data_IF_486567368054
#
_entry.id   IF_486567368054
#
_cell.length_a   1.000
_cell.length_b   1.000
_cell.length_c   1.000
_cell.angle_alpha   90.00
_cell.angle_beta   90.00
_cell.angle_gamma   90.00
#
_symmetry.space_group_name_H-M   'P 1'
#
loop_
_entity.id
_entity.type
_entity.pdbx_description
1 polymer ?
#
# COMPACT_ATOMS: atom_id res chain seq x y z
N UNK A 1 -14.18 8.41 24.59
CA UNK A 1 -12.88 9.02 24.76
C UNK A 1 -11.93 8.10 24.39
N UNK A 2 -11.52 6.34 24.03
CA UNK A 2 -10.49 6.04 23.63
C UNK A 2 -10.76 5.76 22.00
N UNK A 3 -12.00 5.56 21.52
CA UNK A 3 -12.41 5.59 20.23
C UNK A 3 -12.06 7.20 19.69
N UNK A 4 -12.11 8.32 19.99
CA UNK A 4 -11.58 9.98 19.46
C UNK A 4 -10.43 9.93 19.98
N UNK A 5 -9.34 9.01 20.54
CA UNK A 5 -8.17 8.96 20.70
C UNK A 5 -7.48 8.07 19.33
N UNK A 6 -7.89 6.89 19.20
CA UNK A 6 -7.76 6.01 18.21
C UNK A 6 -7.58 6.82 16.64
N UNK A 7 -8.99 7.51 16.49
CA UNK A 7 -9.15 8.76 15.36
C UNK A 7 -7.91 9.71 15.58
N UNK A 8 -7.63 10.51 16.49
CA UNK A 8 -6.45 11.52 16.79
C UNK A 8 -5.54 11.17 16.34
N UNK A 9 -4.55 10.15 16.80
CA UNK A 9 -3.40 8.65 16.38
C UNK A 9 -4.06 8.81 14.77
N UNK A 10 -5.26 8.15 14.34
CA UNK A 10 -5.04 7.94 12.58
C UNK A 10 -4.45 9.55 11.60
N UNK A 11 -5.46 10.72 12.68
CA UNK A 11 -4.87 11.80 12.12
C UNK A 11 -3.61 11.94 11.92
N UNK A 12 -3.12 12.40 13.24
CA UNK A 12 -1.65 12.31 13.67
C UNK A 12 -0.84 11.94 12.67
N UNK A 13 -0.63 10.52 12.58
CA UNK A 13 0.09 9.87 11.18
C UNK A 13 -0.71 9.90 9.54
N UNK A 14 -1.52 11.16 9.40
CA UNK A 14 -2.03 11.65 8.27
C UNK A 14 -2.28 10.55 7.81
N UNK A 15 -3.29 9.28 8.42
CA UNK A 15 -3.73 8.27 7.27
C UNK A 15 -5.21 8.98 6.93
N UNK A 16 -5.26 8.48 5.74
CA UNK A 16 -6.53 8.85 4.80
C UNK A 16 -8.10 8.42 4.99
N UNK A 17 -8.52 7.45 5.82
CA UNK A 17 -9.27 6.84 6.53
C UNK A 17 -8.89 6.18 7.90
N UNK A 18 -9.92 6.47 9.01
CA UNK A 18 -10.27 5.55 10.11
C UNK A 18 -11.22 4.72 9.53
N UNK A 19 -10.68 3.43 9.58
CA UNK A 19 -12.39 1.97 10.03
C UNK A 19 -12.44 1.77 11.40
N UNK A 20 -13.43 1.46 12.01
CA UNK A 20 -13.66 0.50 12.68
C UNK A 20 -15.24 -0.01 12.64
N UNK A 21 -15.60 -1.18 13.50
CA UNK A 21 -16.58 -2.25 13.09
C UNK A 21 -17.51 -1.80 13.83
N UNK A 22 -18.93 -2.69 13.20
CA UNK A 22 -20.28 -2.34 13.95
C UNK A 22 -21.01 -3.74 13.82
N UNK A 23 -21.57 -4.37 14.60
CA UNK A 23 -22.25 -5.32 14.56
C UNK A 23 -23.24 -5.71 15.87
N UNK A 24 -24.41 -6.30 15.60
CA UNK A 24 -25.52 -6.87 16.70
C UNK A 24 -24.90 -8.25 16.74
N UNK A 25 -24.07 -8.72 18.20
CA UNK A 25 -23.50 -9.89 18.52
C UNK A 25 -24.87 -11.04 18.42
N UNK A 26 -25.96 -10.73 18.64
CA UNK A 26 -26.94 -12.02 18.35
C UNK A 26 -27.37 -12.08 16.93
N UNK A 27 -27.02 -11.37 15.78
CA UNK A 27 -27.32 -11.72 14.35
C UNK A 27 -25.92 -12.11 14.00
N UNK A 28 -24.62 -11.62 14.68
CA UNK A 28 -23.33 -12.10 14.23
C UNK A 28 -22.36 -13.44 14.70
N UNK A 29 -23.59 -14.07 15.64
CA UNK A 29 -22.34 -15.02 16.31
C UNK A 29 -23.55 -16.09 16.87
N UNK A 30 -23.91 -17.13 16.51
CA UNK A 30 -25.42 -18.14 16.55
C UNK A 30 -25.09 -18.61 17.97
N UNK A 31 -26.23 -18.93 18.26
CA UNK A 31 -26.26 -19.60 19.80
C UNK A 31 -25.82 -20.36 20.11
N UNK A 32 -24.50 -21.70 18.87
CA UNK A 32 -24.17 -22.64 19.55
C UNK A 32 -22.60 -22.24 19.71
N UNK A 33 -22.40 -20.92 19.51
CA UNK A 33 -21.23 -20.51 20.43
C UNK A 33 -21.28 -19.43 21.33
N UNK A 34 -21.58 -19.93 22.81
CA UNK A 34 -22.39 -18.99 23.85
C UNK A 34 -20.94 -17.95 24.51
N UNK A 35 -19.83 -19.02 24.20
CA UNK A 35 -18.78 -18.15 24.96
C UNK A 35 -18.14 -16.94 24.05
N UNK A 36 -18.64 -16.84 22.42
CA UNK A 36 -17.63 -16.73 21.93
C UNK A 36 -18.97 -14.98 21.93
N UNK A 37 -20.23 -15.58 21.98
CA UNK A 37 -21.44 -14.57 21.90
C UNK A 37 -20.83 -13.55 22.80
N UNK A 38 -20.56 -14.06 23.99
CA UNK A 38 -20.44 -13.14 25.67
C UNK A 38 -19.18 -12.25 25.38
N UNK A 39 -17.74 -13.34 24.86
CA UNK A 39 -17.10 -12.24 24.65
C UNK A 39 -17.19 -10.97 23.51
N UNK A 40 -17.94 -11.24 22.30
CA UNK A 40 -18.08 -9.76 21.39
C UNK A 40 -19.07 -9.52 22.00
N UNK A 41 -20.28 -9.32 23.10
CA UNK A 41 -21.16 -8.87 23.54
C UNK A 41 -20.34 -7.41 24.55
N UNK A 42 -19.39 -8.00 24.91
CA UNK A 42 -18.85 -6.73 25.81
C UNK A 42 -17.86 -5.59 24.67
N UNK A 43 -17.92 -5.97 23.48
CA UNK A 43 -17.30 -5.31 22.35
C UNK A 43 -18.36 -4.91 21.53
N UNK A 44 -19.75 -5.29 21.98
CA UNK A 44 -20.38 -4.23 21.00
C UNK A 44 -20.80 -2.76 21.17
N UNK A 45 -20.25 -2.10 19.87
CA UNK A 45 -20.51 -0.26 20.27
C UNK A 45 -22.26 -0.18 20.08
N UNK A 46 -22.98 0.67 20.71
CA UNK A 46 -23.98 1.21 20.14
C UNK A 46 -23.99 2.13 19.13
N UNK A 47 -25.39 2.28 18.43
CA UNK A 47 -25.29 3.13 16.94
C UNK A 47 -25.36 4.20 17.38
N UNK A 48 -25.09 5.30 18.32
CA UNK A 48 -25.08 6.46 18.60
C UNK A 48 -23.44 6.77 18.83
N UNK A 49 -23.10 5.51 19.27
CA UNK A 49 -21.28 5.83 19.50
C UNK A 49 -20.48 5.57 17.88
N UNK A 50 -20.84 5.02 16.73
CA UNK A 50 -20.53 4.79 15.73
C UNK A 50 -20.92 6.09 15.13
N UNK A 51 -22.10 7.06 15.14
CA UNK A 51 -22.35 8.13 14.90
C UNK A 51 -21.45 9.32 15.32
N UNK A 52 -21.37 9.26 16.41
CA UNK A 52 -20.30 10.11 17.28
C UNK A 52 -18.93 9.65 16.95
N UNK A 53 -18.37 8.65 16.03
CA UNK A 53 -17.06 8.44 15.88
C UNK A 53 -17.12 8.89 14.53
N UNK A 54 -18.22 9.13 13.39
CA UNK A 54 -18.84 9.83 12.30
C UNK A 54 -18.52 11.07 12.39
N UNK A 55 -19.15 11.84 12.79
CA UNK A 55 -19.09 13.23 13.44
C UNK A 55 -17.80 13.74 13.41
N UNK A 56 -16.88 12.72 14.33
CA UNK A 56 -15.68 13.58 15.26
C UNK A 56 -14.69 13.15 14.18
N UNK A 57 -14.63 11.92 13.20
CA UNK A 57 -13.79 11.71 11.83
C UNK A 57 -14.03 12.89 11.01
N UNK A 58 -15.62 13.70 10.44
CA UNK A 58 -15.49 14.71 9.41
C UNK A 58 -15.13 16.22 10.36
N UNK A 59 -15.51 16.00 11.36
CA UNK A 59 -14.60 17.43 12.54
C UNK A 59 -13.04 17.61 11.94
N UNK A 60 -12.36 16.34 12.16
CA UNK A 60 -10.85 15.95 12.29
C UNK A 60 -10.49 16.00 10.36
N UNK A 61 -11.55 15.81 9.58
CA UNK A 61 -11.37 15.95 8.02
C UNK A 61 -10.64 14.68 7.72
N UNK A 62 -10.36 13.43 8.28
CA UNK A 62 -10.71 12.18 7.83
C UNK A 62 -11.95 11.39 7.44
N UNK A 63 -11.70 10.53 7.02
CA UNK A 63 -12.49 9.41 5.91
C UNK A 63 -12.87 8.57 6.71
N UNK A 64 -14.06 8.69 7.55
CA UNK A 64 -15.01 7.42 8.29
C UNK A 64 -15.35 6.18 7.40
N UNK A 65 -14.36 5.20 7.68
CA UNK A 65 -15.25 3.77 6.91
C UNK A 65 -15.73 2.64 8.34
N UNK A 66 -16.51 2.13 7.78
CA UNK A 66 -17.18 0.96 8.95
C UNK A 66 -17.79 -0.03 8.31
N UNK A 67 -16.73 -1.32 8.92
CA UNK A 67 -17.43 -2.64 8.61
C UNK A 67 -18.60 -3.52 9.01
N UNK A 68 -19.96 -3.42 8.47
CA UNK A 68 -21.24 -4.15 9.27
C UNK A 68 -20.70 -5.58 8.83
N UNK A 69 -21.26 -5.91 9.84
CA UNK A 69 -21.01 -7.35 10.23
C UNK A 69 -22.27 -8.18 10.17
N UNK A 70 -23.56 -7.68 9.93
CA UNK A 70 -24.75 -8.08 9.62
C UNK A 70 -25.54 -7.29 9.15
N UNK A 71 -26.93 -7.59 8.89
CA UNK A 71 -27.88 -6.75 8.01
C UNK A 71 -28.09 -5.54 9.11
N UNK A 72 -28.15 -5.41 10.14
CA UNK A 72 -29.23 -4.04 10.93
C UNK A 72 -27.94 -3.53 11.45
N UNK A 73 -26.57 -3.74 11.38
CA UNK A 73 -25.68 -2.87 11.46
C UNK A 73 -25.43 -2.01 10.00
N UNK A 74 -25.78 -2.58 9.07
CA UNK A 74 -25.58 -2.43 7.35
C UNK A 74 -26.45 -0.98 7.53
N UNK A 75 -27.88 -1.13 7.73
CA UNK A 75 -29.16 -0.26 7.44
C UNK A 75 -28.63 1.01 8.80
N UNK A 76 -28.30 0.56 9.95
CA UNK A 76 -27.63 1.53 10.79
C UNK A 76 -26.39 2.53 9.94
N UNK A 77 -25.58 2.09 9.57
CA UNK A 77 -24.64 2.76 8.97
C UNK A 77 -24.84 3.39 7.39
N UNK A 78 -26.05 2.33 7.04
CA UNK A 78 -26.63 3.34 5.93
C UNK A 78 -27.60 4.89 5.90
N UNK A 79 -28.63 4.39 7.53
CA UNK A 79 -29.72 5.24 7.19
C UNK A 79 -29.32 6.43 8.16
N UNK A 80 -28.67 6.06 9.33
CA UNK A 80 -28.27 7.18 10.59
C UNK A 80 -26.75 7.45 10.12
N UNK A 81 -25.76 6.85 10.06
CA UNK A 81 -24.86 7.08 10.08
C UNK A 81 -24.14 8.01 8.75
N UNK A 82 -24.57 7.44 7.41
CA UNK A 82 -24.50 8.19 6.41
C UNK A 82 -22.89 7.87 5.94
N UNK A 83 -22.13 6.16 6.06
CA UNK A 83 -20.91 6.09 5.69
C UNK A 83 -20.56 6.83 4.23
N UNK A 84 -19.86 6.80 3.66
CA UNK A 84 -19.34 7.47 2.48
C UNK A 84 -18.81 5.97 1.36
N UNK A 85 -18.59 5.11 2.57
CA UNK A 85 -17.97 3.63 1.81
C UNK A 85 -18.31 2.32 2.60
N UNK A 86 -18.40 1.41 2.33
CA UNK A 86 -17.98 0.15 3.18
C UNK A 86 -16.81 -0.52 3.46
N UNK A 87 -16.07 -1.23 4.58
CA UNK A 87 -15.49 -2.14 4.38
C UNK A 87 -15.70 -3.59 4.85
N UNK A 88 -15.72 -4.59 4.14
CA UNK A 88 -15.85 -5.85 4.18
C UNK A 88 -14.95 -6.68 4.61
N UNK A 89 -15.10 -7.15 5.69
CA UNK A 89 -14.10 -8.01 6.11
C UNK A 89 -14.18 -9.58 5.59
N UNK A 90 -13.36 -10.43 5.68
CA UNK A 90 -12.47 -11.63 5.29
C UNK A 90 -13.69 -12.99 5.32
N UNK A 91 -14.35 -12.21 6.60
CA UNK A 91 -15.09 -13.65 7.17
C UNK A 91 -16.56 -13.66 6.44
N UNK A 92 -16.83 -12.70 5.31
CA UNK A 92 -17.80 -13.05 4.38
C UNK A 92 -17.55 -13.91 3.04
N UNK A 93 -16.59 -14.81 3.16
CA UNK A 93 -16.36 -15.46 2.13
C UNK A 93 -17.65 -16.43 2.14
N UNK A 94 -17.88 -16.54 0.41
CA UNK A 94 -19.52 -17.54 0.32
C UNK A 94 -20.57 -16.72 0.65
N UNK A 95 -20.61 -15.62 1.75
CA UNK A 95 -21.82 -14.68 1.93
C UNK A 95 -22.23 -14.15 0.48
N UNK A 96 -22.20 -15.11 -0.26
CA UNK A 96 -22.69 -14.04 -1.70
C UNK A 96 -24.04 -13.25 -1.36
N UNK A 97 -25.07 -13.67 -0.61
CA UNK A 97 -26.41 -12.90 -0.48
C UNK A 97 -26.06 -11.39 0.05
N UNK A 98 -25.04 -11.15 1.08
CA UNK A 98 -24.67 -10.48 1.83
C UNK A 98 -24.09 -9.47 1.15
N UNK A 99 -23.16 -9.90 0.30
CA UNK A 99 -22.02 -9.14 -0.28
C UNK A 99 -23.10 -8.38 -1.44
N UNK A 100 -23.69 -8.90 -2.02
CA UNK A 100 -24.35 -8.35 -3.01
C UNK A 100 -25.70 -7.77 -2.28
N UNK A 101 -26.30 -7.03 -0.78
CA UNK A 101 -27.16 -6.92 -0.44
C UNK A 101 -26.26 -5.75 -0.12
N UNK A 102 -24.56 -5.79 0.38
CA UNK A 102 -23.82 -4.62 0.38
C UNK A 102 -23.65 -3.78 -0.71
N UNK A 103 -23.38 -4.19 -1.74
CA UNK A 103 -23.20 -3.51 -3.37
C UNK A 103 -24.39 -3.06 -3.63
N UNK A 104 -25.72 -3.53 -3.60
CA UNK A 104 -26.97 -2.71 -3.53
C UNK A 104 -27.10 -1.55 -3.19
N UNK A 105 -26.47 -1.26 -2.14
CA UNK A 105 -26.37 0.31 -1.51
C UNK A 105 -25.40 1.01 -2.15
N UNK A 106 -25.12 0.78 -3.36
CA UNK A 106 -24.35 1.46 -4.62
C UNK A 106 -23.40 2.41 -3.93
N UNK A 107 -22.68 2.24 -2.98
CA UNK A 107 -21.40 2.88 -1.98
C UNK A 107 -20.40 2.15 -2.70
N UNK A 108 -18.89 2.57 -2.41
CA UNK A 108 -17.93 2.06 -2.73
C UNK A 108 -17.49 1.35 -1.61
N UNK A 109 -17.12 0.34 -1.72
CA UNK A 109 -16.81 -0.92 -0.91
C UNK A 109 -15.01 -1.41 -1.19
N UNK A 110 -14.37 -1.55 0.14
CA UNK A 110 -13.56 -2.29 0.16
C UNK A 110 -13.34 -3.38 1.03
N UNK A 111 -13.22 -4.42 -0.11
CA UNK A 111 -12.98 -5.75 0.59
C UNK A 111 -11.73 -6.95 0.91
N UNK A 112 -11.91 -7.06 1.70
CA UNK A 112 -10.38 -8.50 2.33
C UNK A 112 -10.94 -9.78 2.05
N UNK A 113 -9.71 -10.25 1.47
CA UNK A 113 -9.99 -11.48 0.96
C UNK A 113 -9.01 -12.50 1.61
N UNK A 114 -8.85 -12.73 2.87
CA UNK A 114 -8.62 -13.80 3.84
C UNK A 114 -9.65 -14.76 3.96
N UNK A 115 -8.93 -15.76 4.12
CA UNK A 115 -9.63 -17.37 3.38
C UNK A 115 -9.97 -17.43 2.66
N UNK A 116 -10.47 -16.70 1.52
CA UNK A 116 -10.56 -16.47 -0.26
C UNK A 116 -9.50 -17.52 -0.69
N UNK A 117 -9.99 -18.62 -2.15
CA UNK A 117 -9.76 -18.83 -3.01
C UNK A 117 -9.57 -17.93 -3.67
N UNK A 118 -8.48 -18.41 -5.29
CA UNK A 118 -8.70 -17.07 -6.38
C UNK A 118 -10.16 -17.12 -6.93
N UNK A 119 -10.56 -18.56 -7.10
CA UNK A 119 -12.01 -18.54 -7.85
C UNK A 119 -13.33 -18.09 -7.23
N UNK A 120 -13.04 -17.79 -5.64
CA UNK A 120 -13.88 -17.18 -4.63
C UNK A 120 -13.48 -15.22 -4.56
N UNK A 121 -12.99 -14.64 -5.10
CA UNK A 121 -12.30 -13.48 -5.29
C UNK A 121 -12.92 -13.50 -6.65
N UNK A 122 -13.09 -13.71 -7.95
CA UNK A 122 -13.89 -13.91 -8.68
C UNK A 122 -15.11 -14.26 -8.60
N UNK A 123 -15.68 -14.51 -8.03
CA UNK A 123 -17.07 -15.01 -7.77
C UNK A 123 -17.85 -13.78 -7.05
N UNK A 124 -17.07 -13.24 -6.20
CA UNK A 124 -17.42 -12.16 -5.41
C UNK A 124 -17.07 -11.45 -6.16
N UNK A 125 -16.12 -10.50 -7.08
CA UNK A 125 -16.58 -9.61 -7.60
C UNK A 125 -17.56 -9.39 -8.55
N UNK A 126 -17.59 -11.00 -9.15
CA UNK A 126 -18.82 -11.04 -10.26
C UNK A 126 -20.14 -10.64 -9.29
N UNK A 127 -20.33 -11.02 -8.52
CA UNK A 127 -21.51 -11.43 -7.32
C UNK A 127 -21.86 -9.39 -7.49
N UNK A 128 -20.69 -8.74 -6.71
CA UNK A 128 -21.11 -7.23 -6.74
C UNK A 128 -20.89 -6.44 -7.26
N UNK A 129 -20.31 -6.98 -8.86
CA UNK A 129 -20.97 -6.10 -9.96
C UNK A 129 -22.17 -6.40 -10.44
N UNK A 130 -22.85 -7.51 -10.21
CA UNK A 130 -24.17 -7.76 -10.79
C UNK A 130 -24.96 -7.14 -9.90
N UNK A 131 -25.12 -6.84 -8.53
CA UNK A 131 -26.04 -6.23 -7.78
C UNK A 131 -25.45 -4.65 -7.36
N UNK A 132 -24.75 -4.17 -8.65
CA UNK A 132 -24.48 -2.69 -8.93
C UNK A 132 -23.81 -1.99 -8.02
N UNK A 133 -22.47 -2.81 -7.33
CA UNK A 133 -21.46 -1.84 -6.83
C UNK A 133 -20.46 -1.19 -7.13
N UNK A 134 -20.66 0.19 -6.73
CA UNK A 134 -20.64 1.69 -7.89
C UNK A 134 -19.21 1.64 -8.04
N UNK A 135 -18.22 0.84 -7.07
CA UNK A 135 -16.74 0.77 -7.06
C UNK A 135 -16.72 0.04 -6.20
N UNK A 136 -15.27 -0.96 -6.59
CA UNK A 136 -14.40 -1.68 -5.63
C UNK A 136 -13.05 -1.88 -5.07
N UNK A 137 -12.91 -1.98 -4.60
CA UNK A 137 -11.24 -2.47 -4.28
C UNK A 137 -10.94 -3.38 -3.03
N UNK A 138 -10.41 -4.73 -3.71
CA UNK A 138 -9.86 -5.81 -3.19
C UNK A 138 -8.62 -6.15 -2.33
N UNK A 139 -8.51 -6.43 -1.38
CA UNK A 139 -7.23 -6.05 -0.19
C UNK A 139 -6.71 -7.79 -0.37
N UNK A 140 -5.69 -8.09 -0.77
CA UNK A 140 -5.25 -9.70 0.17
C UNK A 140 -5.06 -9.45 1.37
N UNK A 141 -5.18 -10.74 1.92
CA UNK A 141 -4.81 -10.59 2.97
C UNK A 141 -4.75 -12.34 3.88
N UNK A 142 -4.46 -12.28 4.81
CA UNK A 142 -4.28 -13.70 5.68
C UNK A 142 -4.83 -13.46 7.14
N UNK A 143 -5.99 -14.23 7.34
CA UNK A 143 -6.97 -14.08 8.76
C UNK A 143 -6.29 -14.69 9.87
N UNK A 144 -5.23 -14.68 10.23
CA UNK A 144 -4.33 -14.85 11.24
C UNK A 144 -3.56 -13.86 11.92
N UNK A 145 -3.57 -13.95 13.46
CA UNK A 145 -3.31 -12.58 14.17
C UNK A 145 -2.03 -12.97 15.29
N UNK A 146 -1.09 -12.62 15.09
CA UNK A 146 -0.32 -12.37 14.06
C UNK A 146 -0.38 -13.34 12.93
N UNK A 147 0.30 -12.73 11.87
CA UNK A 147 -0.04 -13.59 10.88
C UNK A 147 2.00 -13.76 10.63
N UNK A 148 2.46 -15.33 10.31
CA UNK A 148 3.99 -15.30 10.00
C UNK A 148 3.86 -15.03 8.77
N UNK A 149 5.16 -14.01 8.34
CA UNK A 149 5.43 -13.34 7.24
C UNK A 149 5.48 -14.37 5.62
N UNK A 150 5.93 -15.68 6.30
CA UNK A 150 6.10 -16.70 5.68
C UNK A 150 4.37 -17.55 4.03
N UNK A 151 3.62 -17.17 5.18
CA UNK A 151 2.36 -17.16 4.98
C UNK A 151 1.82 -16.08 3.84
N UNK A 152 2.40 -14.76 4.34
CA UNK A 152 1.71 -14.23 3.58
C UNK A 152 1.21 -14.23 1.96
N UNK A 153 2.29 -14.53 1.31
CA UNK A 153 2.25 -14.36 -0.38
C UNK A 153 1.98 -12.87 -0.87
N UNK A 154 2.46 -11.84 -0.44
CA UNK A 154 2.15 -10.92 -1.28
C UNK A 154 2.05 -10.60 -3.12
N UNK A 155 2.73 -11.73 -3.53
CA UNK A 155 2.75 -12.18 -5.20
C UNK A 155 1.34 -12.46 -5.84
N UNK A 156 0.13 -12.86 -4.59
CA UNK A 156 -1.63 -12.81 -5.08
C UNK A 156 -1.98 -11.77 -5.20
N UNK A 157 -1.42 -10.18 -4.69
CA UNK A 157 -1.99 -8.92 -5.67
C UNK A 157 -1.83 -9.16 -7.29
N UNK A 158 -0.47 -9.55 -7.76
CA UNK A 158 -0.51 -9.61 -9.08
C UNK A 158 -1.67 -10.44 -9.97
N UNK A 159 -1.97 -11.70 -9.01
CA UNK A 159 -2.73 -12.77 -9.92
C UNK A 159 -3.96 -11.50 -9.73
N UNK A 160 -4.68 -10.98 -8.35
CA UNK A 160 -5.99 -10.61 -8.69
C UNK A 160 -5.71 -9.11 -9.67
N UNK A 161 -4.94 -8.71 -10.02
CA UNK A 161 -4.66 -7.43 -10.81
C UNK A 161 -5.03 -8.57 -12.28
N UNK A 162 -4.70 -9.75 -12.97
CA UNK A 162 -4.81 -10.28 -13.78
C UNK A 162 -6.50 -10.18 -14.18
N UNK A 163 -7.56 -10.26 -13.56
CA UNK A 163 -8.38 -10.40 -14.02
C UNK A 163 -9.48 -9.18 -13.40
N UNK A 164 -9.12 -8.32 -12.35
CA UNK A 164 -9.84 -7.30 -12.12
C UNK A 164 -9.35 -6.27 -11.77
N UNK A 165 -9.91 -5.40 -12.47
CA UNK A 165 -9.61 -4.23 -13.09
C UNK A 165 -9.64 -2.94 -12.28
N UNK A 166 -10.07 -2.86 -11.37
CA UNK A 166 -9.98 -2.47 -9.85
C UNK A 166 -8.88 -1.98 -8.98
N UNK A 167 -8.67 -0.96 -7.61
CA UNK A 167 -7.62 -0.83 -7.17
C UNK A 167 -7.81 -2.26 -6.23
N UNK A 168 -6.29 -2.88 -6.04
CA UNK A 168 -5.97 -3.72 -5.57
C UNK A 168 -4.63 -3.50 -4.08
N UNK A 169 -4.99 -3.97 -3.04
CA UNK A 169 -4.22 -3.47 -1.66
C UNK A 169 -3.86 -4.35 -1.19
N UNK A 170 -3.60 -4.02 0.12
CA UNK A 170 -3.46 -5.53 1.49
C UNK A 170 -3.71 -5.24 2.63
N UNK A 171 -4.61 -5.78 3.43
CA UNK A 171 -4.93 -6.05 4.34
C UNK A 171 -3.88 -6.32 4.99
N UNK A 172 -3.19 -5.81 6.64
CA UNK A 172 -2.04 -6.61 7.09
C UNK A 172 -2.34 -7.04 8.59
N UNK A 173 -2.19 -8.27 8.76
CA UNK A 173 -2.07 -8.86 10.19
C UNK A 173 -0.57 -9.27 10.91
N UNK A 174 0.38 -8.66 10.75
CA UNK A 174 1.61 -9.08 10.57
C UNK A 174 2.35 -8.39 11.97
N UNK A 175 3.40 -8.62 12.75
CA UNK A 175 3.52 -7.37 13.95
C UNK A 175 4.56 -6.99 12.53
N UNK A 176 4.83 -5.55 13.18
CA UNK A 176 5.45 -4.59 12.61
C UNK A 176 5.15 -3.79 10.99
N UNK A 177 6.11 -3.07 10.25
CA UNK A 177 5.50 -2.36 9.34
C UNK A 177 6.32 -2.90 7.95
N UNK A 178 7.15 -3.86 8.24
CA UNK A 178 8.10 -4.25 6.63
C UNK A 178 7.29 -4.77 5.76
N UNK A 179 5.83 -5.78 6.18
CA UNK A 179 5.06 -6.67 5.22
C UNK A 179 4.29 -5.77 4.16
N UNK A 180 3.57 -4.55 4.80
CA UNK A 180 2.52 -3.96 4.56
C UNK A 180 3.37 -2.70 4.12
N UNK A 181 4.89 -2.22 3.80
CA UNK A 181 5.80 -1.76 3.07
C UNK A 181 6.19 -2.30 1.80
N UNK A 182 6.75 -3.68 1.94
CA UNK A 182 6.96 -4.12 0.92
C UNK A 182 5.00 -4.25 -0.12
N UNK A 183 4.29 -4.47 0.29
CA UNK A 183 3.00 -4.59 -0.69
C UNK A 183 2.93 -3.35 -0.99
N UNK A 184 3.41 -2.08 -0.77
CA UNK A 184 3.18 -0.69 -1.01
C UNK A 184 4.37 -1.15 -2.38
N UNK A 185 5.20 -1.12 -2.30
CA UNK A 185 6.44 -1.28 -3.31
C UNK A 185 6.33 -1.91 -3.88
N UNK A 186 5.41 -3.26 -4.88
CA UNK A 186 4.54 -4.34 -5.17
C UNK A 186 3.61 -3.76 -6.04
N UNK A 187 3.11 -2.44 -5.30
CA UNK A 187 1.93 -1.64 -5.94
C UNK A 187 0.97 -1.80 -5.55
N UNK A 188 0.65 -2.10 -4.09
CA UNK A 188 -0.89 -2.01 -3.24
C UNK A 188 -1.03 -0.30 -3.44
N UNK A 189 -2.49 -0.40 -4.12
CA UNK A 189 -2.82 0.98 -3.82
C UNK A 189 -3.74 1.48 -2.72
N UNK A 190 -4.16 -0.01 -2.06
CA UNK A 190 -4.37 0.87 -0.49
C UNK A 190 -4.14 -0.52 0.58
N UNK A 191 -3.28 0.42 1.72
CA UNK A 191 -3.05 -0.18 2.86
C UNK A 191 -3.85 -0.19 3.80
N UNK A 192 -4.34 -1.57 4.71
CA UNK A 192 -5.34 -1.62 6.18
C UNK A 192 -4.14 -1.91 6.89
N UNK A 193 -4.11 -1.09 7.99
CA UNK A 193 -3.48 -1.82 9.54
C UNK A 193 -3.85 -1.40 10.49
N UNK A 194 -4.24 -2.38 11.29
CA UNK A 194 -4.70 -2.54 12.93
C UNK A 194 -3.73 -0.54 13.60
N UNK A 195 -4.32 -0.27 14.40
CA UNK A 195 -3.91 0.95 15.29
C UNK A 195 -4.18 0.27 16.79
N UNK A 196 -3.46 0.62 17.58
CA UNK A 196 -3.61 0.96 18.97
C UNK A 196 -3.28 2.06 19.98
N UNK A 197 -4.03 2.69 20.88
CA UNK A 197 -3.50 3.50 22.19
C UNK A 197 -2.81 2.58 23.01
N UNK A 198 -3.20 1.28 23.54
CA UNK A 198 -2.85 0.33 24.59
C UNK A 198 -2.76 -0.94 23.62
N UNK A 199 -1.18 -1.52 24.31
CA UNK A 199 -0.32 -2.97 24.21
C UNK A 199 -1.05 -3.83 24.51
N UNK A 200 -1.44 -3.77 25.75
CA UNK A 200 -1.99 -4.72 27.01
C UNK A 200 -3.56 -4.52 26.97
N UNK A 201 -3.86 -4.68 26.15
CA UNK A 201 -5.19 -5.31 26.06
C UNK A 201 -5.93 -6.33 26.51
N UNK A 202 -6.58 -6.76 27.72
CA UNK A 202 -6.75 -8.11 28.12
C UNK A 202 -7.74 -8.31 27.17
N UNK A 203 -7.70 -9.45 26.62
CA UNK A 203 -8.86 -10.47 25.42
C UNK A 203 -9.23 -9.67 24.24
N UNK A 204 -8.21 -8.99 23.88
CA UNK A 204 -7.94 -8.14 22.35
C UNK A 204 -6.90 -9.70 21.79
N UNK A 205 -6.83 -9.59 20.58
CA UNK A 205 -6.03 -10.26 19.87
C UNK A 205 -4.79 -9.41 18.77
N UNK A 206 -5.96 -8.09 18.17
CA UNK A 206 -5.70 -7.09 17.56
C UNK A 206 -4.10 -6.19 17.79
N UNK A 207 -4.18 -6.05 19.06
CA UNK A 207 -3.33 -5.09 19.63
C UNK A 207 -1.69 -5.60 19.64
N UNK A 208 -1.34 -6.63 19.28
CA UNK A 208 0.07 -7.42 18.49
C UNK A 208 0.31 -7.01 16.82
N UNK A 209 -0.62 -6.97 16.45
CA UNK A 209 -0.39 -6.94 14.72
C UNK A 209 -0.79 -4.76 14.52
N UNK A 210 -1.23 -4.45 15.94
CA UNK A 210 -1.42 -3.08 15.33
C UNK A 210 -0.15 -1.85 15.48
N UNK A 211 -0.36 -0.73 15.11
CA UNK A 211 0.55 0.28 15.08
C UNK A 211 0.30 1.15 16.07
N UNK A 212 0.93 1.90 17.06
CA UNK A 212 1.05 2.22 17.70
C UNK A 212 1.79 3.71 17.40
N UNK A 213 1.31 4.92 19.06
CA UNK A 213 2.03 5.93 18.69
C UNK A 213 3.22 6.11 18.63
N UNK A 214 4.29 4.87 18.98
CA UNK A 214 5.61 4.89 18.65
C UNK A 214 5.95 4.63 17.13
N UNK A 215 4.93 4.20 16.42
CA UNK A 215 5.44 3.56 15.30
C UNK A 215 4.78 4.15 13.71
N UNK A 216 3.33 4.86 14.32
CA UNK A 216 2.35 5.01 13.39
C UNK A 216 2.77 5.66 11.86
N UNK A 217 3.21 7.01 12.73
CA UNK A 217 3.83 8.18 12.05
C UNK A 217 4.88 7.59 10.90
N UNK A 218 5.93 6.90 11.66
CA UNK A 218 7.25 6.25 11.06
C UNK A 218 6.52 5.59 9.64
N UNK A 219 5.44 4.42 9.78
CA UNK A 219 4.56 3.84 8.88
C UNK A 219 4.23 4.71 7.97
N UNK A 220 3.33 5.65 7.99
CA UNK A 220 2.83 6.20 7.14
C UNK A 220 3.92 7.32 6.05
N UNK A 221 4.81 7.63 7.02
CA UNK A 221 5.40 8.48 6.11
C UNK A 221 6.71 7.46 5.66
N UNK A 222 6.83 6.21 6.12
CA UNK A 222 7.66 5.40 4.69
C UNK A 222 6.55 4.71 3.53
N UNK A 223 5.31 5.25 4.05
CA UNK A 223 4.62 4.54 2.68
C UNK A 223 4.73 5.71 1.50
N UNK A 224 5.34 6.95 1.90
CA UNK A 224 4.86 8.25 1.25
C UNK A 224 6.12 8.31 0.42
N UNK A 225 7.39 7.44 1.28
CA UNK A 225 8.51 7.85 0.77
C UNK A 225 8.80 6.78 -0.59
N UNK A 226 8.14 5.51 -0.31
CA UNK A 226 7.99 4.45 -0.90
C UNK A 226 6.95 5.12 -2.39
N UNK A 227 5.94 5.23 -2.06
CA UNK A 227 5.56 5.94 -3.09
C UNK A 227 6.33 6.88 -4.43
N UNK A 228 6.39 8.23 -3.56
CA UNK A 228 7.89 8.99 -4.12
C UNK A 228 8.62 8.20 -4.94
N UNK A 229 9.36 7.47 -4.41
CA UNK A 229 10.44 6.50 -5.05
C UNK A 229 9.95 5.72 -6.07
N UNK A 230 8.94 4.85 -5.97
CA UNK A 230 8.47 4.13 -7.28
C UNK A 230 8.52 4.99 -8.29
N UNK A 231 8.18 6.08 -8.27
CA UNK A 231 7.96 7.34 -9.76
C UNK A 231 7.58 6.61 -10.86
N UNK A 232 8.72 6.56 -12.32
CA UNK A 232 8.23 6.25 -13.00
C UNK A 232 8.60 4.77 -13.59
N UNK A 233 8.49 4.35 -14.75
CA UNK A 233 8.56 2.85 -15.23
C UNK A 233 10.18 2.83 -16.07
N UNK A 234 10.06 4.29 -16.89
CA UNK A 234 11.30 4.72 -17.43
C UNK A 234 12.84 4.91 -17.60
N UNK A 235 13.77 4.29 -17.44
CA UNK A 235 15.18 4.37 -16.75
C UNK A 235 16.06 6.35 -17.54
N UNK A 236 15.39 6.84 -17.02
CA UNK A 236 15.97 8.44 -17.39
C UNK A 236 17.37 8.82 -16.32
N UNK A 237 17.96 9.63 -16.86
CA UNK A 237 19.17 9.99 -16.24
C UNK A 237 18.38 11.36 -15.31
N UNK A 238 18.48 11.11 -13.96
CA UNK A 238 17.77 12.50 -13.39
C UNK A 238 18.08 13.56 -13.05
N UNK A 239 17.60 14.75 -13.25
CA UNK A 239 18.41 16.14 -12.55
C UNK A 239 19.21 16.38 -12.10
N UNK A 240 19.34 15.55 -11.00
CA UNK A 240 20.09 15.56 -9.87
C UNK A 240 21.18 14.73 -10.21
N UNK A 241 21.64 13.97 -11.08
CA UNK A 241 22.59 12.94 -11.40
C UNK A 241 23.44 14.04 -12.40
N UNK A 242 23.12 15.12 -13.34
CA UNK A 242 23.93 16.02 -14.13
C UNK A 242 24.78 16.23 -13.45
N UNK A 243 25.13 16.80 -12.45
CA UNK A 243 26.41 17.41 -11.53
C UNK A 243 27.19 16.14 -11.83
N UNK A 244 26.60 15.13 -11.23
CA UNK A 244 27.36 13.65 -10.80
C UNK A 244 28.08 13.78 -12.63
N UNK A 245 27.56 13.64 -13.29
CA UNK A 245 27.75 13.17 -14.82
C UNK A 245 29.28 13.78 -14.99
N UNK A 246 29.39 15.12 -14.74
CA UNK A 246 30.57 15.93 -14.89
C UNK A 246 31.65 15.71 -14.43
N UNK A 247 31.72 15.09 -13.37
CA UNK A 247 32.79 14.53 -12.10
C UNK A 247 32.80 13.33 -12.28
N UNK A 248 31.88 12.33 -12.38
CA UNK A 248 31.88 10.85 -12.62
C UNK A 248 32.27 10.00 -13.46
N UNK A 249 31.79 10.48 -14.27
CA UNK A 249 32.03 9.81 -15.77
C UNK A 249 33.14 9.67 -16.31
N UNK A 250 33.73 8.89 -17.36
CA UNK A 250 34.76 8.99 -17.75
C UNK A 250 34.94 9.30 -19.14
N UNK A 251 36.33 9.81 -19.67
CA UNK A 251 36.18 10.33 -21.08
C UNK A 251 37.46 9.97 -21.46
N UNK A 252 37.38 9.98 -22.94
CA UNK A 252 39.11 9.25 -23.44
C UNK A 252 39.99 10.68 -23.39
N UNK A 253 41.21 10.62 -22.81
CA UNK A 253 42.25 11.64 -22.43
C UNK A 253 43.72 11.10 -22.91
N UNK A 254 44.29 11.59 -23.30
CA UNK A 254 45.58 11.98 -23.51
C UNK A 254 46.32 10.71 -22.55
N UNK A 255 47.00 10.10 -22.73
CA UNK A 255 47.98 9.17 -21.99
C UNK A 255 49.33 9.12 -21.47
N UNK A 256 49.82 10.02 -22.69
CA UNK A 256 51.20 10.70 -22.87
C UNK A 256 50.85 12.05 -24.25
N UNK A 257 52.01 12.65 -23.91
CA UNK A 257 52.16 13.69 -25.20
C UNK A 257 52.07 13.43 -26.43
N UNK A 258 50.76 13.56 -27.40
CA UNK A 258 50.72 13.26 -28.88
C UNK A 258 51.17 14.18 -29.56
N UNK A 259 52.19 14.13 -30.74
CA UNK A 259 52.86 15.19 -31.02
C UNK A 259 51.85 15.02 -32.92
N UNK A 260 51.51 16.10 -33.44
CA UNK A 260 51.12 16.41 -34.72
C UNK A 260 51.73 15.81 -35.26
N UNK A 261 50.84 15.41 -36.54
CA UNK A 261 50.84 14.01 -37.29
C UNK A 261 51.34 12.89 -37.00
N UNK A 262 51.69 12.25 -35.28
CA UNK A 262 51.08 10.75 -35.09
C UNK A 262 49.77 10.21 -35.51
N UNK A 263 49.98 9.14 -35.88
CA UNK A 263 48.50 7.83 -35.68
C UNK A 263 48.10 7.46 -34.74
N UNK A 264 47.21 7.70 -33.84
CA UNK A 264 46.49 7.18 -32.32
C UNK A 264 46.51 5.69 -32.52
N UNK A 265 46.95 5.70 -31.67
CA UNK A 265 47.32 3.66 -31.38
C UNK A 265 45.93 4.15 -29.87
N UNK A 266 46.18 2.58 -29.40
CA UNK A 266 45.29 2.49 -28.64
C UNK A 266 45.86 2.87 -26.98
N UNK A 267 47.05 2.85 -26.76
CA UNK A 267 48.03 3.22 -26.10
C UNK A 267 47.76 5.15 -26.18
N UNK A 268 47.85 5.28 -26.74
CA UNK A 268 47.95 6.92 -26.61
C UNK A 268 46.96 7.70 -25.94
N UNK A 269 45.39 6.26 -25.51
CA UNK A 269 44.58 7.04 -25.15
C UNK A 269 44.43 6.66 -23.51
N UNK A 270 43.79 6.66 -22.49
CA UNK A 270 43.28 6.23 -21.69
C UNK A 270 41.83 6.81 -21.03
N UNK A 271 40.90 6.33 -20.53
CA UNK A 271 39.80 6.53 -20.23
C UNK A 271 39.86 6.84 -18.53
N UNK A 272 39.46 8.16 -18.12
CA UNK A 272 39.77 9.01 -16.82
C UNK A 272 38.61 9.93 -16.49
N UNK A 273 38.50 10.09 -15.38
CA UNK A 273 37.30 11.44 -14.89
C UNK A 273 38.60 12.67 -15.28
N UNK A 274 37.55 13.79 -15.81
CA UNK A 274 36.36 13.84 -15.48
C UNK A 274 35.51 13.66 -16.92
N UNK A 275 34.14 13.83 -17.15
CA UNK A 275 33.44 13.06 -18.49
C UNK A 275 33.28 14.45 -19.47
N UNK A 276 34.05 15.30 -19.52
CA UNK A 276 34.01 16.27 -20.27
C UNK A 276 34.66 16.47 -21.52
N UNK A 277 35.06 15.05 -22.27
CA UNK A 277 35.95 14.90 -23.47
C UNK A 277 34.89 13.68 -24.22
N UNK A 278 35.56 13.20 -24.92
CA UNK A 278 34.60 12.12 -25.96
C UNK A 278 34.19 11.08 -25.08
N UNK A 279 33.70 10.37 -25.13
CA UNK A 279 32.97 9.00 -24.45
C UNK A 279 34.01 8.04 -24.04
N UNK A 280 34.31 6.79 -23.81
CA UNK A 280 35.02 5.91 -24.17
C UNK A 280 34.34 4.91 -24.91
N UNK A 281 33.11 4.78 -25.32
CA UNK A 281 32.88 4.13 -26.90
C UNK A 281 33.08 4.65 -27.72
N UNK A 282 33.47 6.10 -28.12
CA UNK A 282 34.22 5.99 -29.37
C UNK A 282 36.00 5.87 -29.09
N UNK A 283 36.35 5.13 -28.57
CA UNK A 283 37.71 4.64 -28.44
C UNK A 283 38.47 4.22 -30.24
N UNK A 284 37.94 3.35 -30.66
CA UNK A 284 37.70 2.77 -32.14
C UNK A 284 37.80 3.48 -33.29
N UNK A 285 36.89 4.65 -33.01
CA UNK A 285 36.50 5.51 -34.12
C UNK A 285 38.32 6.70 -34.05
N UNK A 286 38.77 6.99 -32.80
CA UNK A 286 39.50 7.69 -33.04
C UNK A 286 41.04 6.61 -33.27
N UNK A 287 41.40 5.53 -33.17
CA UNK A 287 42.56 4.53 -33.49
C UNK A 287 42.42 4.30 -34.73
N UNK A 288 43.87 4.90 -35.16
CA UNK A 288 44.05 5.23 -37.01
C UNK A 288 43.94 6.32 -37.32
N UNK A 289 43.46 7.44 -37.14
CA UNK A 289 43.33 9.07 -37.31
C UNK A 289 44.85 9.34 -36.94
N UNK A 290 45.02 10.43 -37.87
CA UNK A 290 45.82 11.20 -37.43
C UNK A 290 45.24 12.41 -36.62
N UNK A 291 46.65 12.63 -35.82
CA UNK A 291 46.54 14.20 -35.34
C UNK A 291 47.21 14.85 -35.28
N UNK A 292 46.11 15.56 -35.79
CA UNK A 292 46.61 17.09 -36.62
C UNK A 292 46.97 18.38 -36.27
N UNK A 293 46.10 18.68 -34.89
CA UNK A 293 46.37 19.71 -34.46
C UNK A 293 46.02 19.57 -32.88
N UNK A 294 46.46 20.30 -31.45
CA UNK A 294 45.88 20.03 -30.45
C UNK A 294 44.83 21.16 -30.60
N UNK A 295 43.37 20.96 -30.45
CA UNK A 295 42.25 21.09 -30.16
C UNK A 295 42.17 22.32 -28.61
N UNK A 296 41.96 23.43 -28.93
CA UNK A 296 41.53 24.04 -27.86
C UNK A 296 40.69 24.10 -26.40
N UNK A 297 40.06 22.71 -26.99
CA UNK A 297 38.69 22.19 -26.32
C UNK A 297 39.43 20.49 -25.41
N UNK A 298 40.62 19.88 -25.99
CA UNK A 298 40.87 18.97 -25.48
C UNK A 298 41.60 19.01 -24.30
#
# INVERSE_FOLDING_TARGET
DKAFALIDLAVAGRADAFKTQHYKTDLLVGSSAPEWRERLRSKELPDDAILRMREYCDKRKIIFLCTPHDEAALEVLEEKVGVPGYKIGSGEVENWPYLAKVASKRKPVILSTGMYELSQIKEATSVMADAGCSALAILHCVTSYPVDPSDINLGVMAQIREFFPGPVGYSDHTEGIAVPLAAVALGADVIEKHITIDRNVPNAQDWKVSCDTSNFELFTSSIREIEAAKGGSEKLVSESEHEAMLWARKSLTAANNIVSGMTLEAGHLSVQRPGRGLPASRLHDLICLLYTSPSPRD
#
